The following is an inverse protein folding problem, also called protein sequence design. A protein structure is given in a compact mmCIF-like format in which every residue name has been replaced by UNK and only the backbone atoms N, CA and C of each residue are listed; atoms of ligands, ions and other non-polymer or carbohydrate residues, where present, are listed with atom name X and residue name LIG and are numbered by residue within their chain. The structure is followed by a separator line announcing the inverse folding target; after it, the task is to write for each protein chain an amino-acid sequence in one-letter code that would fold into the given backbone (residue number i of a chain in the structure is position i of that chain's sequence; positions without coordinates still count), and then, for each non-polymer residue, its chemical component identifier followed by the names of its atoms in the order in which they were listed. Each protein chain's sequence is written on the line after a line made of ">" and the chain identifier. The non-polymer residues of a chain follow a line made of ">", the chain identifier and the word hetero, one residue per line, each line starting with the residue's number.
data_IF_100950866295
#
_entry.id   IF_100950866295
#
_cell.length_a   1.000
_cell.length_b   1.000
_cell.length_c   1.000
_cell.angle_alpha   90.00
_cell.angle_beta   90.00
_cell.angle_gamma   90.00
#
_symmetry.space_group_name_H-M   'P 1'
#
loop_
_entity.id
_entity.type
_entity.pdbx_description
1 polymer ?
#
# COMPACT_ATOMS: atom_id res chain seq x y z
N UNK A 1 1.15 -8.29 -14.50
CA UNK A 1 1.72 -8.28 -13.38
C UNK A 1 0.71 -8.92 -12.32
N UNK A 2 1.34 -9.74 -11.01
CA UNK A 2 0.77 -10.32 -9.73
C UNK A 2 -1.32 -9.33 -9.36
N UNK A 3 -0.68 -8.03 -9.17
CA UNK A 3 -1.72 -7.30 -8.80
C UNK A 3 -2.96 -7.46 -9.42
N UNK A 4 -2.29 -7.38 -11.37
CA UNK A 4 -3.30 -7.04 -11.72
C UNK A 4 -4.41 -8.23 -11.97
N UNK A 5 -3.65 -9.54 -11.52
CA UNK A 5 -4.29 -10.92 -11.64
C UNK A 5 -5.12 -11.02 -10.21
N UNK A 6 -4.64 -10.64 -9.40
CA UNK A 6 -4.83 -10.54 -8.11
C UNK A 6 -6.41 -9.17 -8.58
N UNK A 7 -6.71 -8.23 -8.84
CA UNK A 7 -7.60 -7.50 -9.00
C UNK A 7 -8.92 -8.15 -9.66
N UNK A 8 -8.40 -8.70 -10.98
CA UNK A 8 -9.48 -9.48 -12.12
C UNK A 8 -10.08 -10.41 -11.66
N UNK A 9 -9.63 -11.05 -10.24
CA UNK A 9 -10.08 -12.32 -9.36
C UNK A 9 -11.20 -11.72 -8.36
N UNK A 10 -10.74 -10.76 -7.74
CA UNK A 10 -11.77 -9.92 -7.20
C UNK A 10 -13.33 -9.71 -8.25
N UNK A 11 -13.01 -8.73 -9.03
CA UNK A 11 -13.93 -8.05 -10.28
C UNK A 11 -14.51 -9.64 -10.95
N UNK A 12 -13.96 -10.61 -11.24
CA UNK A 12 -14.94 -11.78 -11.56
C UNK A 12 -15.52 -12.39 -10.50
N UNK A 13 -15.54 -12.21 -9.54
CA UNK A 13 -16.57 -12.79 -8.15
C UNK A 13 -17.10 -11.81 -7.70
N UNK A 14 -17.37 -10.99 -8.15
CA UNK A 14 -18.34 -9.71 -8.28
C UNK A 14 -18.55 -9.00 -6.33
N UNK A 15 -17.29 -9.30 -5.73
CA UNK A 15 -16.43 -9.14 -4.50
C UNK A 15 -16.57 -7.04 -4.77
N UNK A 16 -17.65 -6.51 -4.30
CA UNK A 16 -17.44 -5.00 -4.45
C UNK A 16 -17.10 -4.61 -2.77
N UNK A 17 -15.70 -3.44 -3.33
CA UNK A 17 -15.39 -2.85 -2.41
C UNK A 17 -14.01 -2.25 -2.96
N UNK A 18 -12.93 -1.92 -1.73
CA UNK A 18 -11.60 -1.20 -2.28
C UNK A 18 -10.70 -1.61 -0.80
N UNK A 19 -9.56 -1.49 -1.57
CA UNK A 19 -8.72 -1.96 -0.35
C UNK A 19 -7.24 -0.73 -0.90
N UNK A 20 -6.70 -0.75 0.01
CA UNK A 20 -5.42 -0.25 -0.02
C UNK A 20 -4.22 -1.38 0.10
N UNK A 21 -2.63 -1.28 -0.72
CA UNK A 21 -2.07 -2.12 -1.00
C UNK A 21 -0.67 -1.69 -0.38
N UNK A 22 -0.19 -3.01 0.28
CA UNK A 22 1.25 -2.56 0.47
C UNK A 22 1.82 -3.89 0.12
N UNK A 23 3.01 -4.04 -0.97
CA UNK A 23 3.61 -5.27 -1.37
C UNK A 23 5.04 -4.84 -1.58
N UNK A 24 5.91 -6.15 -0.77
CA UNK A 24 6.93 -6.15 -0.94
C UNK A 24 7.73 -7.33 -1.36
N UNK A 25 8.63 -7.40 -2.11
CA UNK A 25 9.36 -8.45 -2.93
C UNK A 25 10.78 -8.42 -2.78
N UNK A 26 11.50 -9.94 -2.04
CA UNK A 26 12.71 -10.02 -1.81
C UNK A 26 13.63 -10.42 -2.69
N UNK A 27 14.54 -10.18 -3.83
CA UNK A 27 14.96 -10.95 -4.55
C UNK A 27 16.21 -11.56 -3.07
N UNK A 28 16.44 -12.82 -2.97
CA UNK A 28 17.13 -13.46 -2.06
C UNK A 28 18.77 -13.59 -2.07
N UNK A 29 19.00 -13.82 -4.05
CA UNK A 29 20.19 -13.58 -4.43
C UNK A 29 21.11 -12.05 -4.50
N UNK A 30 20.15 -10.88 -4.75
CA UNK A 30 20.89 -9.63 -4.95
C UNK A 30 20.80 -8.65 -3.12
N UNK A 31 19.98 -9.59 -2.93
CA UNK A 31 19.27 -8.82 -1.19
C UNK A 31 18.61 -7.74 -1.67
N UNK A 32 17.73 -7.53 -3.01
CA UNK A 32 17.33 -6.19 -3.53
C UNK A 32 15.79 -6.47 -3.04
N UNK A 33 15.16 -5.31 -2.47
CA UNK A 33 13.78 -5.19 -2.12
C UNK A 33 13.17 -4.35 -3.06
N UNK A 34 11.85 -4.26 -3.42
CA UNK A 34 11.35 -3.84 -4.36
C UNK A 34 9.86 -3.76 -3.87
N UNK A 35 9.50 -2.57 -3.77
CA UNK A 35 8.02 -2.40 -3.18
C UNK A 35 6.84 -1.82 -4.18
N UNK A 36 5.47 -2.01 -4.20
CA UNK A 36 4.84 -1.16 -4.33
C UNK A 36 3.36 -0.93 -3.38
N UNK A 37 3.51 0.66 -2.66
CA UNK A 37 2.56 0.82 -2.18
C UNK A 37 1.45 2.04 -2.87
N UNK A 38 -0.07 1.74 -2.25
CA UNK A 38 -1.13 2.28 -2.87
C UNK A 38 -1.63 2.73 -1.68
N UNK A 39 -2.08 3.91 -1.13
CA UNK A 39 -3.09 4.25 -0.19
C UNK A 39 -1.89 4.84 0.89
N UNK A 40 -2.55 4.25 2.59
CA UNK A 40 -2.13 4.87 3.41
C UNK A 40 -1.70 3.73 4.18
N UNK A 41 -1.79 2.45 4.02
CA UNK A 41 -1.11 1.16 4.71
C UNK A 41 0.23 1.77 3.93
N UNK A 42 1.28 0.92 4.29
CA UNK A 42 2.59 1.32 3.97
C UNK A 42 3.62 0.48 4.96
N UNK A 43 4.80 0.11 4.66
CA UNK A 43 6.36 -0.04 5.51
C UNK A 43 7.30 1.25 5.70
N UNK A 44 8.04 0.75 6.22
CA UNK A 44 9.01 0.89 7.28
C UNK A 44 9.97 -0.04 6.97
N UNK A 45 11.70 0.54 6.23
CA UNK A 45 12.97 -0.48 6.70
C UNK A 45 13.66 0.41 7.92
N UNK A 46 14.00 -0.73 9.38
CA UNK A 46 14.62 0.16 10.48
C UNK A 46 15.76 -0.80 10.32
N UNK A 47 16.62 -0.21 10.65
CA UNK A 47 18.08 -0.55 11.02
C UNK A 47 19.01 0.05 12.03
N UNK A 48 18.96 -0.78 13.21
CA UNK A 48 19.97 0.10 14.48
C UNK A 48 19.16 0.94 15.09
N UNK A 49 17.59 0.85 15.40
CA UNK A 49 16.55 1.62 15.70
C UNK A 49 16.84 3.05 15.01
N UNK A 50 17.01 3.11 13.63
CA UNK A 50 17.07 4.46 12.81
C UNK A 50 15.81 3.72 11.96
N UNK A 51 15.22 5.00 11.08
CA UNK A 51 14.44 4.28 10.16
C UNK A 51 14.77 4.63 8.64
N UNK A 52 15.30 4.05 8.08
CA UNK A 52 16.25 3.76 6.67
C UNK A 52 15.29 3.97 5.16
N UNK A 53 14.18 3.66 5.04
CA UNK A 53 13.15 4.21 4.10
C UNK A 53 11.94 3.97 4.68
N UNK A 54 11.03 4.68 4.77
CA UNK A 54 9.53 4.68 4.61
C UNK A 54 8.58 4.89 3.29
N UNK A 55 7.23 4.23 2.77
CA UNK A 55 6.64 4.35 1.19
C UNK A 55 5.73 5.47 2.20
N UNK A 56 5.73 6.15 1.22
CA UNK A 56 5.02 7.52 1.61
C UNK A 56 3.55 7.49 1.34
N UNK A 57 2.35 7.98 2.83
CA UNK A 57 1.16 7.70 1.91
C UNK A 57 0.40 8.59 1.13
N UNK A 58 -0.61 7.93 0.88
CA UNK A 58 -1.06 8.49 -0.80
C UNK A 58 -2.42 8.94 -0.29
N UNK A 59 -2.73 9.92 -0.60
CA UNK A 59 -4.50 10.65 -0.68
C UNK A 59 -4.87 11.78 -1.48
N UNK A 60 -5.86 11.26 -1.84
CA UNK A 60 -6.84 12.05 -2.20
C UNK A 60 -7.33 13.34 -2.13
N UNK A 61 -7.49 14.13 -2.83
CA UNK A 61 -8.53 15.67 -2.29
C UNK A 61 -9.55 14.86 -1.08
N UNK A 62 -9.35 15.64 -0.03
CA UNK A 62 -10.35 15.08 0.85
C UNK A 62 -9.66 14.13 1.61
N UNK A 63 -8.51 13.71 1.69
CA UNK A 63 -7.77 12.67 3.15
C UNK A 63 -8.45 11.51 2.48
N UNK A 64 -9.20 10.76 2.18
CA UNK A 64 -9.36 9.58 0.92
C UNK A 64 -8.28 8.77 0.70
N UNK A 65 -7.66 7.62 0.91
CA UNK A 65 -6.43 7.05 0.82
C UNK A 65 -6.60 6.91 -0.63
N UNK A 66 -5.42 6.87 -1.66
CA UNK A 66 -5.56 5.57 -2.72
C UNK A 66 -5.75 4.68 -2.54
N UNK A 67 -6.46 3.38 -3.82
CA UNK A 67 -7.31 2.49 -3.18
C UNK A 67 -7.57 1.94 -4.80
N UNK A 68 -7.49 0.63 -4.46
CA UNK A 68 -7.81 -0.34 -5.77
C UNK A 68 -9.06 -0.69 -5.88
N UNK A 69 -9.39 -0.65 -6.28
CA UNK A 69 -11.66 -0.63 -6.24
C UNK A 69 -12.06 -1.64 -7.20
N UNK A 70 -13.11 -2.83 -6.48
CA UNK A 70 -13.62 -3.52 -7.59
C UNK A 70 -15.36 -2.99 -7.22
N UNK A 71 -15.68 -2.25 -8.34
CA UNK A 71 -17.27 -1.64 -8.43
C UNK A 71 -18.00 -2.17 -9.35
N UNK A 72 -19.50 -2.23 -8.86
CA UNK A 72 -20.44 -2.58 -9.46
C UNK A 72 -20.58 -1.96 -10.78
N UNK A 73 -20.89 -2.36 -12.02
CA UNK A 73 -20.83 -1.89 -13.86
C UNK A 73 -21.92 -1.59 -13.58
N UNK A 74 -23.02 -1.64 -12.74
CA UNK A 74 -24.26 -0.69 -12.75
C UNK A 74 -24.38 0.75 -12.23
N UNK A 75 -25.13 1.20 -13.19
CA UNK A 75 -24.91 3.16 -13.24
C UNK A 75 -25.99 3.42 -12.11
N UNK A 76 -26.69 2.53 -11.27
CA UNK A 76 -27.03 3.09 -10.47
C UNK A 76 -26.40 3.29 -8.98
N UNK A 77 -24.79 3.58 -9.31
CA UNK A 77 -23.94 3.85 -7.92
C UNK A 77 -23.72 5.13 -7.88
N UNK A 78 -23.71 5.99 -9.48
CA UNK A 78 -23.03 7.17 -9.64
C UNK A 78 -24.06 8.46 -9.26
N UNK A 79 -24.77 8.27 -7.85
CA UNK A 79 -25.52 9.88 -7.16
C UNK A 79 -24.34 9.98 -7.60
N UNK A 80 -24.62 11.83 -7.83
CA UNK A 80 -23.93 12.95 -8.06
C UNK A 80 -23.15 13.37 -6.88
N UNK A 81 -23.24 12.64 -5.44
CA UNK A 81 -22.76 12.95 -3.81
C UNK A 81 -21.47 11.70 -3.60
N UNK A 82 -21.39 10.46 -4.78
CA UNK A 82 -20.51 9.85 -3.36
C UNK A 82 -18.85 9.75 -4.97
N UNK A 83 -18.43 10.21 -4.55
CA UNK A 83 -16.79 10.06 -5.33
C UNK A 83 -16.18 8.58 -4.64
N UNK A 84 -16.24 7.75 -6.00
CA UNK A 84 -15.79 6.48 -6.08
C UNK A 84 -14.27 6.19 -6.73
N UNK A 85 -12.95 6.41 -5.73
CA UNK A 85 -11.89 6.48 -6.57
C UNK A 85 -11.63 4.39 -7.00
N UNK A 86 -10.80 5.07 -7.79
CA UNK A 86 -10.47 3.68 -8.43
C UNK A 86 -8.92 4.07 -8.97
N UNK A 87 -8.13 3.23 -8.24
CA UNK A 87 -6.78 3.89 -8.62
C UNK A 87 -6.03 2.75 -9.12
N UNK A 88 -5.14 3.06 -9.80
CA UNK A 88 -4.50 1.46 -11.03
C UNK A 88 -2.90 1.21 -10.01
N UNK A 89 -2.45 -0.28 -10.30
CA UNK A 89 -1.37 -0.20 -9.90
C UNK A 89 0.06 0.57 -10.27
N UNK A 90 -0.36 1.82 -11.28
CA UNK A 90 0.93 2.65 -11.54
C UNK A 90 0.61 4.05 -11.25
N UNK A 91 -0.17 3.86 -10.20
CA UNK A 91 -0.76 5.15 -9.29
C UNK A 91 0.14 4.87 -8.19
N UNK A 92 0.47 3.95 -7.74
CA UNK A 92 1.57 3.51 -6.51
C UNK A 92 2.97 4.29 -6.55
N UNK A 93 3.20 4.20 -5.72
CA UNK A 93 4.23 4.33 -4.95
C UNK A 93 5.60 3.10 -5.23
N UNK A 94 6.54 3.26 -6.16
CA UNK A 94 7.57 2.40 -6.30
C UNK A 94 8.70 2.60 -5.70
N UNK A 95 9.29 1.57 -4.59
CA UNK A 95 10.57 2.45 -3.80
C UNK A 95 11.05 0.55 -4.60
N UNK A 96 12.88 0.83 -4.69
CA UNK A 96 13.73 -0.62 -4.99
C UNK A 96 15.04 -0.01 -3.55
N UNK A 97 15.56 -0.88 -3.11
CA UNK A 97 16.31 -0.60 -2.18
C UNK A 97 17.30 -2.04 -1.97
N UNK A 98 18.91 -1.60 -1.40
CA UNK A 98 19.43 -2.87 -1.25
C UNK A 98 19.59 -3.34 0.36
N UNK A 99 19.00 -4.21 0.88
CA UNK A 99 18.51 -4.61 2.51
C UNK A 99 20.46 -4.89 2.77
N UNK A 100 20.48 -4.90 4.39
CA UNK A 100 21.55 -5.58 4.59
C UNK A 100 20.73 -6.26 5.98
N UNK A 101 22.35 -7.07 5.64
CA UNK A 101 21.86 -8.00 7.50
C UNK A 101 21.45 -7.13 8.97
N UNK A 102 20.42 -7.33 9.51
CA UNK A 102 20.36 -7.00 10.23
C UNK A 102 19.01 -5.66 10.33
N UNK A 103 18.79 -5.86 9.06
CA UNK A 103 17.78 -4.74 8.38
C UNK A 103 16.24 -5.53 8.96
N UNK A 104 15.31 -4.60 9.97
CA UNK A 104 13.67 -4.77 9.78
C UNK A 104 13.03 -4.48 9.16
N UNK A 105 11.93 -5.26 8.37
CA UNK A 105 11.00 -4.53 7.35
C UNK A 105 9.58 -4.83 8.37
N UNK A 106 8.84 -3.19 8.35
CA UNK A 106 7.79 -3.32 9.36
C UNK A 106 6.96 -3.48 8.19
N UNK A 107 5.53 -4.16 7.87
CA UNK A 107 4.53 -3.75 7.17
C UNK A 107 3.30 -3.64 7.99
N UNK A 108 2.35 -2.62 7.64
CA UNK A 108 1.53 -2.24 8.61
C UNK A 108 0.42 -1.49 7.81
N UNK A 109 -0.70 -1.67 8.28
CA UNK A 109 -1.79 -0.75 7.87
C UNK A 109 -2.02 0.60 8.79
N UNK A 110 -2.85 1.85 8.12
CA UNK A 110 -3.10 3.22 8.75
C UNK A 110 -3.16 2.56 10.36
N UNK A 111 -4.01 2.08 10.74
CA UNK A 111 -4.19 1.00 12.34
C UNK A 111 -2.78 1.27 13.21
N UNK A 112 -1.75 1.07 12.32
CA UNK A 112 -0.40 1.25 13.46
C UNK A 112 -0.27 3.04 12.89
N UNK A 113 0.15 3.39 11.84
CA UNK A 113 0.63 4.46 11.67
C UNK A 113 -0.28 5.57 12.59
N UNK A 114 -1.23 5.49 12.23
CA UNK A 114 -2.12 6.79 13.04
C UNK A 114 -2.50 6.60 14.04
N UNK A 115 -1.87 5.89 14.97
CA UNK A 115 -1.87 5.51 16.74
C UNK A 115 -0.38 5.71 17.51
N UNK A 116 0.47 5.50 16.25
CA UNK A 116 1.63 5.42 16.96
C UNK A 116 2.48 6.54 16.47
N UNK A 117 3.60 7.27 16.92
CA UNK A 117 4.59 8.06 16.46
C UNK A 117 5.98 7.27 16.04
N UNK A 118 6.15 7.80 14.99
CA UNK A 118 7.59 7.32 14.35
C UNK A 118 8.67 6.78 15.27
N UNK A 119 9.16 7.79 16.10
CA UNK A 119 10.06 7.38 17.18
C UNK A 119 9.95 6.23 18.01
N UNK A 120 8.37 6.22 18.18
CA UNK A 120 8.22 5.05 19.18
C UNK A 120 8.19 3.48 18.23
N UNK A 121 7.93 3.43 16.70
CA UNK A 121 7.93 2.47 15.87
C UNK A 121 9.34 2.08 15.93
N UNK A 122 10.24 3.16 15.69
CA UNK A 122 11.55 2.57 15.36
C UNK A 122 12.72 1.99 16.73
N UNK A 123 12.12 1.86 17.81
CA UNK A 123 12.70 1.75 18.88
C UNK A 123 11.80 -0.29 19.24
N UNK A 124 11.49 -0.49 18.03
CA UNK A 124 10.98 -2.25 18.60
C UNK A 124 12.15 -2.96 18.10
#
# INVERSE_FOLDING_TARGET
>A
GLVHRAIRCVEKRSIFGSATLCLLSIDKHSSYLRSLNIGDSGFMLIRQNKLIIRSHPQYHRGSSPFQLSSLPTTQSFTSNTTRLYHDKPSDGEYIEHNLEIGDLLLIASDGLFDNLYEDFIVQI
#
